data_IF_301039249481
#
_entry.id   IF_301039249481
#
_cell.length_a   1.000
_cell.length_b   1.000
_cell.length_c   1.000
_cell.angle_alpha   90.00
_cell.angle_beta   90.00
_cell.angle_gamma   90.00
#
_symmetry.space_group_name_H-M   'P 1'
#
loop_
_entity.id
_entity.type
_entity.pdbx_description
1 polymer ?
#
# COMPACT_ATOMS: atom_id res chain seq x y z
N UNK A 1 -0.89 -32.82 -8.51
CA UNK A 1 -0.39 -32.99 -7.09
C UNK A 1 0.40 -31.52 -6.65
N UNK A 2 1.51 -31.93 -7.73
CA UNK A 2 2.64 -30.36 -7.61
C UNK A 2 1.91 -28.81 -7.60
N UNK A 3 1.60 -28.97 -8.76
CA UNK A 3 0.79 -27.69 -9.19
C UNK A 3 -0.29 -27.02 -7.86
N UNK A 4 -1.26 -28.21 -7.43
CA UNK A 4 -2.39 -27.50 -6.72
C UNK A 4 -1.69 -27.23 -5.52
N UNK A 5 -0.68 -27.76 -4.72
CA UNK A 5 0.32 -27.00 -3.72
C UNK A 5 0.72 -25.94 -3.59
N UNK A 6 1.12 -25.68 -4.75
CA UNK A 6 1.95 -24.39 -5.21
C UNK A 6 0.92 -22.92 -5.43
N UNK A 7 -0.56 -23.52 -6.00
CA UNK A 7 -1.63 -22.52 -5.92
C UNK A 7 -1.68 -22.22 -4.51
N UNK A 8 -2.37 -23.38 -3.98
CA UNK A 8 -2.23 -23.26 -2.35
C UNK A 8 -1.32 -22.06 -1.38
N UNK A 9 -0.28 -22.75 -1.56
CA UNK A 9 0.48 -21.64 -0.90
C UNK A 9 0.70 -20.01 -1.09
N UNK A 10 0.39 -20.04 -2.50
CA UNK A 10 0.08 -18.68 -3.37
C UNK A 10 -0.80 -17.93 -2.86
N UNK A 11 -2.03 -18.62 -2.79
CA UNK A 11 -3.40 -17.99 -2.02
C UNK A 11 -2.87 -17.71 -0.63
N UNK A 12 -2.69 -18.73 -0.44
CA UNK A 12 -2.57 -18.66 1.97
C UNK A 12 -1.37 -17.33 1.87
N UNK A 13 -0.41 -16.95 1.05
CA UNK A 13 0.57 -16.33 1.14
C UNK A 13 -0.27 -14.36 1.27
N UNK A 14 -1.46 -14.88 0.13
CA UNK A 14 -1.79 -13.21 -0.30
C UNK A 14 -3.01 -13.24 1.10
N UNK A 15 -3.01 -14.18 1.60
CA UNK A 15 -4.01 -13.88 2.97
C UNK A 15 -4.33 -12.53 3.60
N UNK A 16 -2.25 -12.61 4.18
CA UNK A 16 -2.02 -11.65 5.56
C UNK A 16 -1.94 -10.19 4.31
N UNK A 17 -1.81 -9.67 3.28
CA UNK A 17 -1.84 -8.85 2.40
C UNK A 17 -3.52 -7.93 2.40
N UNK A 18 -4.21 -8.74 2.47
CA UNK A 18 -5.49 -9.04 1.46
C UNK A 18 -6.36 -8.52 3.37
N UNK A 19 -6.11 -9.35 4.22
CA UNK A 19 -6.88 -8.70 5.68
C UNK A 19 -5.68 -7.67 6.06
N UNK A 20 -4.98 -7.06 6.06
CA UNK A 20 -4.23 -5.90 6.00
C UNK A 20 -4.73 -4.81 5.01
N UNK A 21 -5.24 -5.16 3.95
CA UNK A 21 -5.91 -3.77 3.43
C UNK A 21 -7.76 -4.07 3.59
N UNK A 22 -8.44 -4.75 4.01
CA UNK A 22 -9.27 -5.22 4.52
C UNK A 22 -9.31 -4.76 6.06
N UNK A 23 -8.49 -4.65 6.77
CA UNK A 23 -8.46 -3.86 8.13
C UNK A 23 -8.48 -2.61 7.82
N UNK A 24 -7.38 -1.52 6.60
CA UNK A 24 -7.12 -0.71 6.31
C UNK A 24 -8.30 -0.03 6.39
N UNK A 25 -9.17 -0.35 5.38
CA UNK A 25 -10.53 0.02 4.97
C UNK A 25 -11.39 0.05 5.88
N UNK A 26 -11.76 -0.74 6.61
CA UNK A 26 -12.58 -0.96 7.97
C UNK A 26 -12.47 0.32 8.92
N UNK A 27 -10.99 0.67 9.30
CA UNK A 27 -10.80 1.59 9.73
C UNK A 27 -10.94 2.96 9.13
N UNK A 28 -10.74 2.95 8.15
CA UNK A 28 -11.14 4.26 7.13
C UNK A 28 -12.76 4.68 7.44
N UNK A 29 -13.38 3.66 7.29
CA UNK A 29 -15.39 3.54 7.51
C UNK A 29 -15.64 4.26 9.04
N UNK A 30 -14.67 3.84 9.51
CA UNK A 30 -15.06 4.29 11.18
C UNK A 30 -14.73 5.74 11.28
N UNK A 31 -13.58 5.96 10.52
CA UNK A 31 -13.32 7.17 10.79
C UNK A 31 -13.86 8.20 9.57
N UNK A 32 -14.39 8.02 8.17
CA UNK A 32 -15.49 8.57 7.47
C UNK A 32 -16.67 8.74 8.75
N UNK A 33 -17.13 7.83 9.12
CA UNK A 33 -18.42 7.69 9.64
C UNK A 33 -18.61 8.29 11.28
N UNK A 34 -17.32 8.83 12.11
CA UNK A 34 -16.86 9.49 12.85
C UNK A 34 -17.15 11.09 12.38
N UNK A 35 -16.91 11.35 11.26
CA UNK A 35 -16.93 12.66 10.78
C UNK A 35 -17.89 13.12 10.26
N UNK A 36 -19.37 11.89 10.19
CA UNK A 36 -20.56 12.11 9.80
C UNK A 36 -20.96 12.16 8.08
N UNK A 37 -19.76 12.11 7.37
CA UNK A 37 -19.82 11.85 5.70
C UNK A 37 -20.04 10.37 5.65
N UNK A 38 -21.26 10.04 4.76
CA UNK A 38 -21.29 8.66 3.81
C UNK A 38 -20.15 8.06 3.24
N UNK A 39 -20.00 7.21 3.86
CA UNK A 39 -18.68 5.68 3.62
C UNK A 39 -18.77 5.40 2.57
N UNK A 40 -20.13 5.27 2.09
CA UNK A 40 -19.98 4.71 -0.02
C UNK A 40 -19.88 5.69 -0.21
N UNK A 41 -20.34 7.07 -0.32
CA UNK A 41 -20.19 8.17 -1.13
C UNK A 41 -18.44 8.08 -1.35
N UNK A 42 -18.12 8.40 -0.27
CA UNK A 42 -16.37 8.35 0.24
C UNK A 42 -15.82 7.57 -0.84
N UNK A 43 -16.14 6.53 -0.70
CA UNK A 43 -15.08 5.48 -1.35
C UNK A 43 -15.39 5.49 -3.12
N UNK A 44 -17.08 5.52 -3.45
CA UNK A 44 -16.91 5.70 -4.37
C UNK A 44 -15.95 6.84 -4.96
N UNK A 45 -16.07 8.17 -4.01
CA UNK A 45 -15.11 8.82 -5.00
C UNK A 45 -13.31 8.60 -4.88
N UNK A 46 -12.91 8.03 -3.95
CA UNK A 46 -11.69 7.54 -3.43
C UNK A 46 -11.20 6.27 -4.37
N UNK A 47 -12.52 5.76 -4.92
CA UNK A 47 -12.08 4.35 -6.16
C UNK A 47 -11.70 5.25 -7.38
N UNK A 48 -12.71 6.35 -7.65
CA UNK A 48 -12.92 7.02 -9.15
C UNK A 48 -11.22 8.08 -9.30
N UNK A 49 -11.06 8.60 -7.73
CA UNK A 49 -9.71 8.86 -7.88
C UNK A 49 -8.49 8.21 -8.51
N UNK A 50 -8.18 6.74 -7.82
CA UNK A 50 -7.37 5.65 -7.87
C UNK A 50 -7.56 5.05 -9.38
N UNK A 51 -8.63 4.78 -9.93
CA UNK A 51 -9.23 4.19 -11.20
C UNK A 51 -10.05 4.78 -12.20
N UNK A 52 -10.31 6.02 -11.72
CA UNK A 52 -11.51 6.56 -13.21
C UNK A 52 -10.74 6.68 -14.55
N UNK A 53 -9.59 7.09 -14.18
CA UNK A 53 -9.12 7.24 -15.38
C UNK A 53 -7.69 6.51 -15.30
N UNK A 54 -6.81 6.66 -16.89
CA UNK A 54 -5.78 6.13 -17.46
C UNK A 54 -4.49 6.93 -16.63
N UNK A 55 -5.06 8.76 -16.61
CA UNK A 55 -4.25 9.15 -15.73
C UNK A 55 -3.82 8.90 -14.12
N UNK A 56 -5.26 8.33 -13.73
CA UNK A 56 -5.36 8.44 -12.29
C UNK A 56 -4.90 7.07 -11.82
N UNK A 57 -4.77 5.61 -12.89
CA UNK A 57 -4.45 4.48 -12.87
C UNK A 57 -2.71 4.78 -12.86
N UNK A 58 -2.36 5.55 -13.63
CA UNK A 58 -0.56 5.80 -13.28
C UNK A 58 0.04 6.94 -12.93
N UNK A 59 -1.01 7.57 -11.92
CA UNK A 59 -0.18 8.15 -10.95
C UNK A 59 -0.37 6.94 -9.65
N UNK A 60 -1.62 6.21 -10.03
CA UNK A 60 -1.41 5.12 -8.57
C UNK A 60 -0.74 4.54 -8.42
N UNK A 61 -0.35 4.06 -9.70
CA UNK A 61 1.52 3.08 -9.75
C UNK A 61 2.22 4.08 -10.01
N UNK A 62 2.78 5.30 -10.28
CA UNK A 62 3.91 5.87 -9.63
C UNK A 62 4.13 5.94 -7.98
N UNK A 63 3.00 6.10 -7.55
CA UNK A 63 2.98 6.37 -6.04
C UNK A 63 2.86 5.11 -4.88
N UNK A 64 2.66 3.84 -5.91
CA UNK A 64 2.61 2.91 -5.40
C UNK A 64 4.05 2.19 -5.69
N UNK A 65 4.45 2.43 -6.47
CA UNK A 65 5.73 1.76 -6.93
C UNK A 65 7.18 1.52 -5.97
N UNK A 66 7.04 3.26 -5.10
CA UNK A 66 8.46 3.09 -4.35
C UNK A 66 8.32 2.32 -2.91
N UNK A 67 6.92 2.58 -2.79
CA UNK A 67 6.32 1.44 -1.66
C UNK A 67 5.96 -0.07 -1.67
N UNK A 68 6.23 -0.38 -2.86
CA UNK A 68 6.03 -1.49 -3.22
C UNK A 68 7.83 -2.10 -3.03
N UNK A 69 9.25 -1.54 -3.74
CA UNK A 69 10.44 -1.40 -3.68
C UNK A 69 10.71 -1.35 -1.98
N UNK A 70 10.17 -0.38 -1.36
CA UNK A 70 10.37 -0.67 0.29
C UNK A 70 10.01 -2.04 0.88
N UNK A 71 8.72 -2.58 0.80
CA UNK A 71 8.90 -3.96 0.86
C UNK A 71 9.08 -4.80 0.20
N UNK A 72 10.16 -4.93 -0.83
CA UNK A 72 10.87 -5.71 -1.20
C UNK A 72 12.15 -5.67 -0.13
N UNK A 73 12.52 -4.69 -0.23
CA UNK A 73 14.47 -4.34 0.55
C UNK A 73 13.58 -4.63 1.99
N UNK A 74 12.70 -4.81 2.40
CA UNK A 74 12.48 -5.20 4.13
C UNK A 74 12.38 -6.24 4.11
N UNK A 75 11.46 -7.43 3.11
CA UNK A 75 12.04 -8.68 3.22
C UNK A 75 13.59 -8.67 3.19
N UNK A 76 14.53 -8.61 2.34
CA UNK A 76 15.39 -8.50 2.81
C UNK A 76 15.86 -8.27 4.10
N UNK A 77 15.83 -7.35 4.47
CA UNK A 77 16.31 -6.92 5.82
C UNK A 77 15.85 -7.88 7.23
N UNK A 78 14.87 -8.03 7.10
CA UNK A 78 13.87 -9.32 8.24
C UNK A 78 14.72 -10.22 8.02
N UNK A 79 15.18 -10.98 6.79
CA UNK A 79 15.89 -12.23 6.41
C UNK A 79 17.73 -12.39 6.70
N UNK A 80 17.61 -10.50 7.14
CA UNK A 80 18.83 -10.60 7.60
C UNK A 80 18.80 -10.08 9.14
N UNK A 81 17.78 -10.09 9.58
CA UNK A 81 17.71 -10.60 10.95
C UNK A 81 17.51 -8.89 11.67
N UNK A 82 17.45 -7.54 10.71
CA UNK A 82 17.16 -6.42 10.76
C UNK A 82 16.13 -6.08 10.62
N UNK A 83 15.45 -5.53 12.05
CA UNK A 83 14.29 -4.97 11.94
C UNK A 83 14.14 -2.91 11.59
N UNK A 84 13.27 -2.88 10.12
CA UNK A 84 13.51 -1.33 10.31
C UNK A 84 12.04 -1.19 9.93
N UNK A 85 11.75 -0.60 10.83
CA UNK A 85 10.32 0.21 11.30
C UNK A 85 9.93 1.66 10.41
N UNK A 86 11.66 2.11 9.91
CA UNK A 86 11.03 3.89 9.72
C UNK A 86 11.35 3.88 8.08
N UNK A 87 11.46 2.66 7.33
CA UNK A 87 11.66 2.88 6.05
C UNK A 87 10.76 3.49 4.99
N UNK A 88 9.40 3.89 5.32
CA UNK A 88 8.28 4.46 4.80
C UNK A 88 9.16 5.85 5.09
N UNK A 89 9.54 6.51 6.37
CA UNK A 89 10.09 7.92 6.82
C UNK A 89 11.72 8.07 5.87
N UNK A 90 12.10 7.16 5.71
CA UNK A 90 13.37 6.88 4.90
C UNK A 90 13.14 7.39 3.58
N UNK A 91 12.15 7.13 2.92
CA UNK A 91 11.82 7.06 1.92
C UNK A 91 10.81 8.83 1.24
N UNK A 92 10.63 9.18 2.28
CA UNK A 92 9.56 10.59 2.47
C UNK A 92 11.10 11.71 2.74
N UNK A 93 11.83 11.15 3.57
CA UNK A 93 13.07 12.33 4.01
C UNK A 93 13.64 12.21 2.46
N UNK A 94 14.07 11.10 1.80
CA UNK A 94 14.94 11.33 0.45
C UNK A 94 14.53 12.04 -0.52
N UNK A 95 12.77 11.90 -0.91
CA UNK A 95 12.10 12.50 -1.73
C UNK A 95 12.08 14.18 -1.11
N UNK A 96 12.52 14.44 -0.02
CA UNK A 96 12.06 15.63 0.50
C UNK A 96 13.82 16.27 0.32
N UNK A 97 14.34 15.17 1.11
CA UNK A 97 16.46 16.33 0.79
C UNK A 97 16.52 15.98 -1.01
N UNK A 98 15.88 15.49 -2.19
CA UNK A 98 15.89 15.46 -3.75
C UNK A 98 15.31 16.84 -3.65
N UNK A 99 14.33 17.17 -3.26
CA UNK A 99 12.90 17.91 -3.55
C UNK A 99 13.99 19.66 -3.39
N UNK A 100 14.77 19.53 -2.18
CA UNK A 100 15.34 21.09 -1.74
C UNK A 100 16.66 20.87 -2.34
N UNK A 101 17.41 20.13 -3.22
CA UNK A 101 18.66 20.19 -3.77
C UNK A 101 18.33 20.21 -5.39
N UNK A 102 17.70 20.04 -5.95
CA UNK A 102 17.17 20.28 -7.08
C UNK A 102 16.35 21.53 -7.60
N UNK A 103 16.00 22.17 -5.82
CA UNK A 103 14.95 23.66 -6.18
C UNK A 103 17.15 24.89 -6.91
#
# INVERSE_FOLDING_TARGET
MKLQKKIQQLLNSLAQPLLAVFIGLFAGALAISFIGESVGDTYKVMWNGAFGSFYFITATLARATPIIFIGVGLALAFRAGVFNMGAEGQMVFGALATALAAL
#
